data_IF_918003970061
#
_entry.id   IF_918003970061
#
_cell.length_a   1.000
_cell.length_b   1.000
_cell.length_c   1.000
_cell.angle_alpha   90.00
_cell.angle_beta   90.00
_cell.angle_gamma   90.00
#
_symmetry.space_group_name_H-M   'P 1'
#
loop_
_entity.id
_entity.type
_entity.pdbx_description
1 polymer ?
#
# COMPACT_ATOMS: atom_id res chain seq x y z
N UNK A 1 24.51 24.18 2.62
CA UNK A 1 24.73 24.71 3.60
C UNK A 1 24.71 24.15 4.97
N UNK A 2 24.88 24.07 5.98
CA UNK A 2 24.60 23.84 7.30
C UNK A 2 23.51 24.81 7.85
N UNK A 3 23.00 26.12 7.50
CA UNK A 3 21.88 26.67 7.28
C UNK A 3 20.88 25.97 7.01
N UNK A 4 21.31 25.67 5.65
CA UNK A 4 19.47 24.70 5.00
C UNK A 4 19.31 23.92 5.73
N UNK A 5 20.55 22.83 6.14
CA UNK A 5 20.17 21.42 6.97
C UNK A 5 19.65 21.82 8.05
N UNK A 6 19.70 22.28 8.95
CA UNK A 6 19.45 22.78 10.10
C UNK A 6 17.98 23.50 10.36
N UNK A 7 17.64 24.34 9.52
CA UNK A 7 16.56 24.89 8.87
C UNK A 7 15.50 23.94 8.53
N UNK A 8 16.12 22.94 7.44
CA UNK A 8 14.85 21.71 6.88
C UNK A 8 14.37 20.70 8.00
N UNK A 9 15.92 20.32 8.86
CA UNK A 9 15.62 19.88 10.22
C UNK A 9 14.19 19.88 10.71
N UNK A 10 14.27 21.17 11.06
CA UNK A 10 13.15 22.18 12.11
C UNK A 10 12.16 22.00 11.44
N UNK A 11 12.07 22.80 10.30
CA UNK A 11 11.07 22.76 9.70
C UNK A 11 10.29 20.98 9.55
N UNK A 12 10.85 19.90 8.98
CA UNK A 12 10.59 18.69 9.30
C UNK A 12 10.15 18.24 10.35
N UNK A 13 10.65 18.56 11.65
CA UNK A 13 10.09 18.15 12.86
C UNK A 13 9.14 18.85 13.46
N UNK A 14 8.47 20.26 13.23
CA UNK A 14 8.21 21.14 13.75
C UNK A 14 6.43 21.45 12.80
N UNK A 15 6.54 21.34 11.96
CA UNK A 15 5.12 21.48 10.51
C UNK A 15 4.91 19.97 10.06
N UNK A 16 5.17 18.70 10.73
CA UNK A 16 4.28 17.69 10.27
C UNK A 16 3.41 16.67 11.48
N UNK A 17 3.68 15.67 11.84
CA UNK A 17 2.82 15.08 12.64
C UNK A 17 3.50 14.59 14.04
N UNK A 18 3.01 14.93 15.22
CA UNK A 18 3.58 13.78 15.98
C UNK A 18 2.61 12.73 16.77
N UNK A 19 2.92 11.48 17.68
CA UNK A 19 2.50 10.82 18.17
C UNK A 19 3.78 10.78 19.82
N UNK A 20 2.57 10.69 20.87
CA UNK A 20 3.09 10.74 22.05
C UNK A 20 2.48 10.28 22.90
N UNK A 21 3.35 8.43 23.46
CA UNK A 21 2.93 8.10 24.40
C UNK A 21 3.41 7.59 25.46
N UNK A 22 4.17 8.65 25.83
CA UNK A 22 4.56 8.86 27.30
C UNK A 22 3.89 8.91 28.73
N UNK A 23 2.50 9.06 27.57
CA UNK A 23 1.35 8.87 29.42
C UNK A 23 0.90 7.40 29.53
N UNK A 24 1.59 6.65 28.93
CA UNK A 24 0.97 5.08 28.45
C UNK A 24 1.69 4.20 29.71
N UNK A 25 1.38 3.44 30.40
CA UNK A 25 2.09 2.43 31.40
C UNK A 25 2.46 1.33 30.72
N UNK A 26 1.89 0.68 29.56
CA UNK A 26 1.86 -0.13 29.06
C UNK A 26 3.03 -0.65 28.16
N UNK A 27 4.02 -1.64 28.26
CA UNK A 27 5.71 -1.50 27.99
C UNK A 27 5.72 -1.47 26.03
N UNK A 28 4.75 -2.03 26.12
CA UNK A 28 4.80 -1.51 24.29
C UNK A 28 4.44 -0.95 23.77
N UNK A 29 3.83 0.31 24.41
CA UNK A 29 4.00 1.46 23.65
C UNK A 29 5.45 2.46 23.92
N UNK A 30 6.37 2.41 24.60
CA UNK A 30 7.62 2.91 24.37
C UNK A 30 8.12 2.31 22.91
N UNK A 31 8.27 0.89 23.14
CA UNK A 31 8.79 0.50 21.73
C UNK A 31 8.13 1.02 20.43
N UNK A 32 6.91 1.00 20.22
CA UNK A 32 6.54 1.46 19.28
C UNK A 32 6.63 3.28 18.90
N UNK A 33 6.75 3.36 20.20
CA UNK A 33 7.38 5.44 20.43
C UNK A 33 8.67 5.26 19.43
N UNK A 34 9.66 4.62 20.19
CA UNK A 34 11.13 4.40 19.45
C UNK A 34 11.19 4.69 17.77
N UNK A 35 10.42 2.85 17.62
CA UNK A 35 10.36 2.77 16.34
C UNK A 35 9.47 4.21 15.32
N UNK A 36 8.53 4.73 15.73
CA UNK A 36 7.96 5.46 14.66
C UNK A 36 9.27 6.75 14.84
N UNK A 37 9.14 7.16 15.90
CA UNK A 37 10.89 8.61 15.97
C UNK A 37 12.01 7.82 14.80
N UNK A 38 12.54 6.93 15.31
CA UNK A 38 13.63 6.67 14.07
C UNK A 38 12.94 6.42 12.40
N UNK A 39 11.90 5.66 12.39
CA UNK A 39 11.20 5.58 11.12
C UNK A 39 10.71 6.82 10.23
N UNK A 40 10.55 7.73 11.07
CA UNK A 40 10.19 9.56 10.68
C UNK A 40 11.73 10.05 9.74
N UNK A 41 12.73 9.97 11.03
CA UNK A 41 13.89 10.02 10.92
C UNK A 41 14.98 9.38 9.69
N UNK A 42 15.10 7.74 9.58
CA UNK A 42 15.50 7.13 8.58
C UNK A 42 14.61 7.29 6.68
N UNK A 43 13.46 7.38 6.88
CA UNK A 43 12.26 7.57 5.99
C UNK A 43 12.71 9.41 5.23
N UNK A 44 12.85 9.79 6.26
CA UNK A 44 13.15 11.26 5.65
C UNK A 44 14.10 11.48 5.09
N UNK A 45 15.63 10.71 5.72
CA UNK A 45 17.04 11.23 4.90
C UNK A 45 17.29 10.19 3.40
N UNK A 46 16.44 8.83 3.53
CA UNK A 46 16.39 7.71 2.63
C UNK A 46 15.26 7.98 1.42
N UNK A 47 14.47 8.55 1.62
CA UNK A 47 13.55 7.89 0.71
C UNK A 47 12.42 9.70 0.03
N UNK A 48 13.38 11.04 0.12
CA UNK A 48 12.57 12.17 0.14
C UNK A 48 13.22 12.99 -1.34
N UNK A 49 14.23 12.08 -2.04
CA UNK A 49 14.09 12.36 -3.60
C UNK A 49 13.52 12.56 -4.35
N UNK A 50 13.38 12.97 -5.85
CA UNK A 50 12.70 12.96 -6.76
C UNK A 50 12.63 11.50 -7.79
N UNK A 51 12.81 10.35 -6.81
CA UNK A 51 12.72 9.16 -7.69
C UNK A 51 11.84 7.93 -6.65
N UNK A 52 11.81 6.82 -7.26
CA UNK A 52 11.25 6.00 -6.23
C UNK A 52 12.27 5.15 -5.75
N UNK A 53 12.23 5.16 -4.04
CA UNK A 53 13.28 4.63 -3.67
C UNK A 53 13.18 3.67 -3.63
N UNK A 54 14.41 2.95 -3.63
CA UNK A 54 14.87 1.69 -3.51
C UNK A 54 14.45 0.69 -2.10
N UNK A 55 14.64 -0.42 -1.79
CA UNK A 55 14.25 -0.78 -0.32
C UNK A 55 14.54 -0.53 0.44
N UNK A 56 16.17 -0.07 0.62
CA UNK A 56 17.10 -0.18 1.72
C UNK A 56 17.50 1.41 1.51
N UNK A 57 17.26 2.13 0.74
CA UNK A 57 17.39 3.40 0.24
C UNK A 57 18.42 3.79 0.06
N UNK A 58 18.79 5.01 0.33
CA UNK A 58 20.62 5.04 -0.49
C UNK A 58 21.89 4.54 0.75
N UNK A 59 21.10 3.21 1.82
CA UNK A 59 22.55 2.60 2.11
C UNK A 59 23.31 2.08 1.50
N UNK A 60 22.47 1.10 0.95
CA UNK A 60 23.53 -0.29 0.33
C UNK A 60 22.31 -0.92 -1.25
N UNK A 61 22.96 -1.16 -2.14
CA UNK A 61 21.90 -1.48 -3.09
C UNK A 61 21.55 -3.46 -2.55
N UNK A 62 20.25 -3.30 -2.53
CA UNK A 62 19.51 -4.15 -2.33
C UNK A 62 19.25 -4.72 -3.78
N UNK A 63 18.05 -5.57 -4.33
CA UNK A 63 17.79 -6.03 -5.72
C UNK A 63 18.09 -4.94 -6.63
N UNK A 64 19.51 -5.15 -7.13
CA UNK A 64 20.13 -4.79 -8.00
C UNK A 64 20.38 -3.12 -7.77
N UNK A 65 19.93 -2.19 -6.55
CA UNK A 65 19.77 -0.90 -6.87
C UNK A 65 18.74 -0.37 -7.09
N UNK A 66 17.90 -1.11 -7.74
CA UNK A 66 16.32 -0.84 -8.38
C UNK A 66 15.13 -0.89 -7.70
N UNK A 67 14.57 0.22 -7.99
CA UNK A 67 13.27 0.37 -7.42
C UNK A 67 12.57 -0.39 -7.53
N UNK A 68 11.77 -1.34 -7.12
CA UNK A 68 10.81 -2.00 -7.26
C UNK A 68 9.32 -1.31 -6.93
N UNK A 69 8.65 -1.44 -8.15
CA UNK A 69 7.36 -0.38 -8.06
C UNK A 69 5.87 -0.78 -7.35
N UNK A 70 6.11 -1.80 -6.97
CA UNK A 70 5.25 -2.34 -5.41
C UNK A 70 5.91 -1.69 -4.00
N UNK A 71 6.59 -1.36 -4.15
CA UNK A 71 7.28 -1.13 -3.14
C UNK A 71 7.05 0.85 -2.49
N UNK A 72 7.06 1.13 -3.50
CA UNK A 72 6.25 2.84 -3.25
C UNK A 72 5.37 3.05 -2.25
N UNK A 73 4.28 2.24 -2.22
CA UNK A 73 3.54 2.72 -1.11
C UNK A 73 3.69 2.22 0.19
N UNK A 74 4.31 1.67 0.51
CA UNK A 74 5.35 1.34 1.79
C UNK A 74 6.01 1.63 2.46
N UNK A 75 6.72 3.07 1.03
CA UNK A 75 7.94 4.20 1.19
C UNK A 75 7.32 5.34 1.28
N UNK A 76 6.25 5.63 0.75
CA UNK A 76 5.68 7.10 0.18
C UNK A 76 4.41 7.30 0.95
N UNK A 77 3.51 6.44 1.11
CA UNK A 77 2.15 6.33 1.38
C UNK A 77 1.65 7.28 1.99
N UNK A 78 2.56 7.17 3.49
CA UNK A 78 2.84 7.99 4.64
C UNK A 78 2.69 8.94 4.93
N UNK A 79 3.34 9.65 3.77
CA UNK A 79 3.97 11.04 3.90
C UNK A 79 2.98 11.98 4.08
N UNK A 80 1.45 12.47 3.50
CA UNK A 80 0.55 12.92 3.07
C UNK A 80 -0.03 12.79 4.98
N UNK A 81 -0.01 11.35 5.66
CA UNK A 81 -0.94 11.54 6.66
C UNK A 81 0.15 12.12 7.65
N UNK A 82 1.53 12.57 7.86
CA UNK A 82 2.10 12.78 8.60
C UNK A 82 2.52 14.26 8.62
N UNK A 83 1.22 14.74 7.70
CA UNK A 83 1.75 16.42 7.59
C UNK A 83 2.65 16.76 6.52
N UNK A 84 3.21 16.09 5.27
CA UNK A 84 4.36 15.86 4.62
C UNK A 84 3.90 15.59 2.98
N UNK A 85 2.84 15.58 2.15
CA UNK A 85 2.64 15.85 1.30
C UNK A 85 3.53 16.65 0.33
N UNK A 86 4.00 17.79 0.17
CA UNK A 86 5.37 17.97 -0.81
C UNK A 86 6.81 17.29 -0.86
N UNK A 87 5.92 15.81 -0.28
CA UNK A 87 7.45 14.90 -0.16
C UNK A 87 7.19 13.60 -1.16
N UNK A 88 5.96 13.40 -0.97
CA UNK A 88 4.92 12.62 -1.70
C UNK A 88 4.98 12.80 -3.39
N UNK A 89 4.55 14.43 -3.34
CA UNK A 89 4.23 15.27 -4.65
C UNK A 89 5.73 15.33 -5.86
N UNK A 90 6.81 15.66 -4.85
CA UNK A 90 7.86 15.56 -5.24
C UNK A 90 8.18 14.02 -6.13
N UNK A 91 8.35 12.73 -5.24
CA UNK A 91 8.40 11.97 -5.48
C UNK A 91 7.77 11.65 -6.77
N UNK A 92 6.31 12.04 -7.11
CA UNK A 92 5.57 11.78 -7.72
C UNK A 92 5.94 11.95 -9.49
N UNK A 93 6.36 13.13 -9.08
CA UNK A 93 6.76 14.08 -10.64
C UNK A 93 8.17 12.84 -11.48
N UNK A 94 8.63 12.00 -11.25
CA UNK A 94 8.97 10.43 -12.14
C UNK A 94 8.35 9.90 -12.91
N UNK A 95 6.63 9.65 -12.21
CA UNK A 95 5.91 9.06 -13.51
C UNK A 95 5.44 10.25 -14.59
N UNK A 96 5.94 11.62 -14.60
CA UNK A 96 5.41 12.29 -15.47
C UNK A 96 6.65 11.96 -16.57
N UNK A 97 7.95 11.77 -16.01
CA UNK A 97 9.05 11.20 -17.11
C UNK A 97 8.86 9.76 -17.66
N UNK A 98 7.94 8.88 -16.58
CA UNK A 98 8.02 7.42 -16.82
C UNK A 98 6.90 7.80 -18.27
N UNK A 99 6.02 8.36 -18.19
CA UNK A 99 5.00 8.25 -18.73
C UNK A 99 4.87 7.81 -20.45
N UNK A 100 5.67 8.45 -21.24
CA UNK A 100 5.85 7.79 -22.90
C UNK A 100 6.11 6.34 -22.58
N UNK A 101 6.98 5.87 -21.75
CA UNK A 101 7.66 4.54 -21.81
C UNK A 101 6.63 3.79 -21.30
N UNK A 102 5.97 4.17 -19.93
CA UNK A 102 4.56 3.50 -19.75
C UNK A 102 3.57 3.03 -20.72
N UNK A 103 3.19 4.22 -21.53
CA UNK A 103 2.48 4.13 -22.92
C UNK A 103 3.28 3.01 -23.61
N UNK A 104 4.63 2.73 -24.17
CA UNK A 104 4.60 2.00 -24.89
C UNK A 104 5.03 0.10 -24.71
N UNK A 105 4.97 0.58 -23.31
CA UNK A 105 4.79 -0.94 -22.35
C UNK A 105 3.43 -1.04 -22.95
N UNK A 106 2.20 -0.35 -21.98
CA UNK A 106 1.01 -1.03 -22.81
C UNK A 106 0.72 -1.56 -23.76
N UNK A 107 1.34 -0.56 -24.65
CA UNK A 107 0.88 -0.65 -26.63
C UNK A 107 1.55 -1.74 -26.92
N UNK A 108 3.03 -2.21 -26.39
CA UNK A 108 3.76 -3.27 -26.87
C UNK A 108 2.65 -4.52 -26.62
N UNK A 109 2.10 -4.58 -25.51
CA UNK A 109 1.33 -5.68 -24.37
C UNK A 109 0.09 -6.13 -24.99
N UNK A 110 -0.43 -4.95 -25.84
CA UNK A 110 -2.02 -5.01 -26.58
C UNK A 110 -3.00 -4.63 -25.34
N UNK A 111 -2.01 -3.68 -24.66
CA UNK A 111 -2.94 -2.90 -24.01
C UNK A 111 -3.76 -0.84 -23.92
N UNK A 112 -4.37 -0.57 -24.08
CA UNK A 112 -4.64 1.07 -23.71
C UNK A 112 -3.64 1.54 -22.62
N UNK A 113 -3.72 3.33 -22.64
CA UNK A 113 -3.29 3.61 -21.52
C UNK A 113 -1.73 3.45 -21.37
N UNK A 114 -1.44 3.65 -19.77
CA UNK A 114 0.30 3.58 -19.13
C UNK A 114 -0.37 2.53 -17.94
N UNK A 115 1.07 1.81 -18.53
CA UNK A 115 0.89 0.76 -17.70
C UNK A 115 2.67 0.93 -17.22
N UNK A 116 2.74 0.81 -15.69
CA UNK A 116 4.41 0.87 -14.78
C UNK A 116 5.12 -0.25 -14.93
N UNK A 117 5.92 -0.07 -15.20
CA UNK A 117 7.14 -0.92 -14.95
C UNK A 117 7.45 -1.96 -13.65
N UNK A 118 7.38 -2.72 -13.24
CA UNK A 118 7.51 -3.18 -12.07
C UNK A 118 8.99 -2.93 -11.43
N UNK A 119 10.07 -3.38 -12.43
CA UNK A 119 11.29 -2.99 -12.01
C UNK A 119 11.84 -1.96 -13.22
N UNK A 120 12.70 -0.75 -12.47
CA UNK A 120 12.65 0.41 -13.00
C UNK A 120 13.86 1.10 -12.61
N UNK A 121 14.40 2.37 -13.43
CA UNK A 121 15.90 3.32 -13.62
C UNK A 121 14.72 4.44 -12.99
N UNK A 122 15.89 5.54 -12.62
CA UNK A 122 15.47 6.97 -12.54
C UNK A 122 14.64 7.70 -14.33
N UNK A 123 15.08 6.69 -14.97
CA UNK A 123 14.73 7.01 -16.59
C UNK A 123 13.05 6.53 -16.74
N UNK A 124 12.56 5.66 -15.81
CA UNK A 124 11.20 5.10 -16.32
C UNK A 124 11.86 3.62 -17.40
N UNK A 125 13.05 3.39 -17.34
CA UNK A 125 13.42 2.43 -18.15
C UNK A 125 12.83 1.03 -17.78
N UNK A 126 12.11 0.20 -18.29
CA UNK A 126 12.07 -1.21 -17.53
C UNK A 126 12.98 -2.15 -17.84
N UNK A 127 13.30 -2.63 -16.47
CA UNK A 127 14.69 -3.55 -15.81
C UNK A 127 14.23 -5.09 -16.01
N UNK A 128 15.27 -5.82 -16.39
CA UNK A 128 14.57 -7.56 -16.51
C UNK A 128 14.27 -7.91 -15.05
N UNK A 129 13.43 -8.40 -15.31
CA UNK A 129 12.51 -9.34 -14.23
C UNK A 129 11.78 -10.58 -14.75
N UNK A 130 11.71 -11.61 -14.17
CA UNK A 130 11.39 -12.72 -14.10
C UNK A 130 9.49 -12.98 -13.84
N UNK A 131 9.01 -12.35 -13.29
CA UNK A 131 7.85 -11.88 -13.05
C UNK A 131 7.03 -10.10 -13.61
N UNK A 132 7.93 -9.61 -13.49
CA UNK A 132 7.84 -8.21 -13.53
C UNK A 132 6.20 -7.89 -14.72
N UNK A 133 6.60 -8.65 -15.66
CA UNK A 133 5.61 -8.04 -16.91
C UNK A 133 3.95 -9.18 -16.45
N UNK A 134 4.32 -9.75 -15.22
CA UNK A 134 2.52 -10.14 -14.86
C UNK A 134 2.07 -9.81 -13.60
N UNK A 135 2.83 -9.02 -12.87
CA UNK A 135 2.11 -8.27 -11.43
C UNK A 135 2.09 -7.09 -11.73
N UNK A 136 0.48 -6.56 -10.88
CA UNK A 136 -0.14 -5.68 -11.46
C UNK A 136 -0.35 -5.04 -10.27
N UNK A 137 -0.10 -4.71 -9.05
CA UNK A 137 -0.76 -4.74 -7.76
C UNK A 137 0.24 -2.95 -7.68
N UNK A 138 1.36 -3.11 -8.29
CA UNK A 138 1.93 -1.62 -8.61
C UNK A 138 1.18 -0.32 -9.28
N UNK A 139 0.27 -1.20 -10.16
CA UNK A 139 -0.42 -0.36 -11.16
C UNK A 139 -1.64 0.78 -10.65
N UNK A 140 -2.21 0.55 -9.96
CA UNK A 140 -3.09 1.73 -8.98
C UNK A 140 -2.68 2.63 -8.20
N UNK A 141 -1.21 2.04 -7.72
CA UNK A 141 -0.60 3.26 -6.63
C UNK A 141 -0.58 4.43 -6.94
N UNK A 142 -0.55 5.11 -8.64
CA UNK A 142 -0.38 6.49 -9.10
C UNK A 142 -1.66 7.46 -8.17
N UNK A 143 -2.68 6.77 -8.75
CA UNK A 143 -4.29 6.97 -8.47
C UNK A 143 -4.05 7.08 -7.10
N UNK A 144 -3.40 6.39 -6.08
CA UNK A 144 -3.70 6.13 -4.40
C UNK A 144 -3.09 7.47 -4.31
N UNK A 145 -1.66 7.22 -4.70
CA UNK A 145 -1.45 8.60 -4.42
C UNK A 145 -1.57 10.03 -4.59
N UNK A 146 -1.92 10.34 -5.89
CA UNK A 146 -2.67 11.68 -6.53
C UNK A 146 -3.99 12.25 -5.85
N UNK A 147 -4.75 10.76 -5.48
CA UNK A 147 -6.27 11.28 -4.67
C UNK A 147 -5.70 11.78 -3.42
N UNK A 148 -4.61 10.84 -2.53
CA UNK A 148 -4.36 10.94 -1.39
C UNK A 148 -3.63 12.86 -1.38
N UNK A 149 -2.81 13.31 -2.23
CA UNK A 149 -2.11 14.79 -2.00
C UNK A 149 -2.96 15.42 -2.40
N UNK A 150 -4.53 15.10 -3.23
CA UNK A 150 -5.31 15.65 -3.83
C UNK A 150 -6.28 15.68 -2.20
N UNK A 151 -6.54 15.09 -1.56
CA UNK A 151 -7.01 14.89 -0.43
C UNK A 151 -6.92 16.05 0.41
N UNK A 152 -5.49 16.35 0.42
CA UNK A 152 -5.03 17.15 1.49
C UNK A 152 -4.18 18.37 1.20
N UNK A 153 -6.02 19.29 0.62
CA UNK A 153 -6.03 20.39 0.27
C UNK A 153 -7.55 20.69 -0.65
N UNK A 154 -7.78 19.64 -1.42
CA UNK A 154 -8.64 19.64 -1.94
C UNK A 154 -8.42 20.09 -3.11
N UNK A 155 -7.52 20.67 -3.91
CA UNK A 155 -7.18 21.80 -5.18
C UNK A 155 -7.50 21.24 -6.13
N UNK A 156 -7.93 21.70 -7.06
CA UNK A 156 -7.89 21.85 -8.18
C UNK A 156 -6.96 21.84 -8.87
N UNK A 157 -5.85 22.51 -8.83
CA UNK A 157 -4.68 22.40 -9.47
C UNK A 157 -3.52 20.51 -9.24
N UNK A 158 -4.23 20.30 -8.47
CA UNK A 158 -3.69 18.41 -8.04
C UNK A 158 -4.53 18.17 -9.15
N UNK A 159 -5.30 18.53 -9.33
CA UNK A 159 -6.52 17.58 -10.34
C UNK A 159 -5.93 17.71 -11.94
N UNK A 160 -5.51 18.92 -11.85
CA UNK A 160 -5.31 19.28 -13.56
C UNK A 160 -3.77 19.02 -13.84
N UNK A 161 -2.60 18.66 -12.69
CA UNK A 161 -1.67 18.55 -12.55
C UNK A 161 -1.43 16.94 -13.26
N UNK A 162 -2.02 15.82 -12.09
CA UNK A 162 -2.09 14.81 -12.47
C UNK A 162 -3.14 14.12 -13.37
N UNK A 163 -4.02 14.37 -13.80
CA UNK A 163 -5.69 14.21 -14.58
C UNK A 163 -4.79 13.15 -15.64
N UNK A 164 -3.62 13.50 -16.61
CA UNK A 164 -3.49 12.91 -17.89
C UNK A 164 -2.87 11.63 -17.14
N UNK A 165 -1.91 11.56 -16.17
CA UNK A 165 -1.42 10.42 -15.48
C UNK A 165 -2.68 8.74 -15.08
N UNK A 166 -3.22 10.14 -14.19
CA UNK A 166 -4.88 9.14 -13.83
C UNK A 166 -5.76 8.64 -14.56
N UNK A 167 -5.94 9.35 -15.76
CA UNK A 167 -6.82 8.89 -16.75
C UNK A 167 -6.12 7.44 -17.76
N UNK A 168 -4.82 7.95 -18.02
CA UNK A 168 -3.86 6.98 -18.95
C UNK A 168 -3.82 5.89 -17.89
N UNK A 169 -3.78 5.70 -16.42
CA UNK A 169 -3.41 4.34 -15.84
C UNK A 169 -5.12 3.63 -15.59
N UNK A 170 -5.64 4.83 -16.18
CA UNK A 170 -7.21 4.24 -15.54
C UNK A 170 -7.85 3.52 -16.83
N UNK A 171 -7.28 3.80 -18.18
CA UNK A 171 -7.64 3.22 -19.30
C UNK A 171 -7.13 2.00 -19.20
N UNK A 172 -5.74 1.51 -18.91
CA UNK A 172 -4.85 0.29 -19.07
C UNK A 172 -5.53 -0.38 -18.20
N UNK A 173 -5.95 0.29 -16.80
CA UNK A 173 -6.57 -0.77 -15.54
C UNK A 173 -7.86 -1.59 -16.33
N UNK A 174 -8.99 -0.44 -17.12
CA UNK A 174 -9.61 -0.63 -17.63
C UNK A 174 -9.69 -1.57 -18.90
N UNK A 175 -8.66 -1.41 -19.73
CA UNK A 175 -8.13 -2.38 -20.58
C UNK A 175 -7.38 -3.88 -20.01
N UNK A 176 -7.20 -4.36 -19.17
CA UNK A 176 -6.14 -5.24 -18.82
C UNK A 176 -7.25 -6.25 -18.78
N UNK A 177 -8.44 -6.36 -17.54
CA UNK A 177 -9.47 -7.27 -17.46
C UNK A 177 -10.10 -8.20 -18.95
N UNK A 178 -9.81 -9.19 -19.04
CA UNK A 178 -10.89 -10.09 -19.96
C UNK A 178 -12.12 -10.21 -19.69
N UNK A 179 -13.09 -9.80 -20.48
CA UNK A 179 -14.65 -9.81 -20.42
C UNK A 179 -15.26 -11.53 -20.81
N UNK A 180 -15.34 -12.41 -19.33
CA UNK A 180 -15.89 -13.51 -19.45
C UNK A 180 -17.49 -13.80 -19.73
N UNK A 181 -17.70 -13.52 -21.44
CA UNK A 181 -19.17 -13.81 -21.72
C UNK A 181 -20.20 -14.75 -21.20
N UNK A 182 -19.90 -15.96 -20.62
CA UNK A 182 -20.50 -17.17 -19.97
C UNK A 182 -20.79 -16.98 -18.48
N UNK A 183 -20.20 -15.58 -17.85
CA UNK A 183 -21.21 -15.21 -16.20
C UNK A 183 -20.85 -13.78 -16.50
N UNK A 184 -20.97 -13.11 -17.59
CA UNK A 184 -21.34 -11.54 -17.70
C UNK A 184 -20.31 -11.00 -16.67
N UNK A 185 -18.49 -11.11 -16.77
CA UNK A 185 -17.90 -10.71 -15.78
C UNK A 185 -16.92 -10.13 -16.63
N UNK A 186 -16.00 -9.11 -15.48
CA UNK A 186 -14.43 -8.82 -16.10
C UNK A 186 -13.48 -9.53 -15.04
N UNK A 187 -12.66 -10.85 -15.50
CA UNK A 187 -11.54 -11.21 -14.85
C UNK A 187 -10.44 -10.44 -14.74
N UNK A 188 -10.14 -10.41 -13.83
CA UNK A 188 -8.37 -9.83 -13.70
C UNK A 188 -7.63 -10.76 -13.83
N UNK A 189 -6.79 -11.11 -15.26
CA UNK A 189 -6.52 -12.05 -15.09
C UNK A 189 -6.66 -13.04 -16.32
N UNK A 190 -6.46 -14.24 -16.94
CA UNK A 190 -5.29 -14.97 -16.44
C UNK A 190 -3.97 -14.53 -16.82
N UNK A 191 -2.60 -15.18 -16.33
CA UNK A 191 -1.43 -13.93 -16.73
C UNK A 191 -1.15 -12.81 -15.56
N UNK A 192 -1.41 -13.15 -14.32
CA UNK A 192 -1.16 -12.06 -13.06
C UNK A 192 -0.53 -13.34 -12.17
N UNK A 193 1.02 -11.82 -11.52
CA UNK A 193 1.22 -12.99 -10.29
C UNK A 193 0.78 -11.78 -9.20
N UNK A 194 0.27 -12.23 -8.53
CA UNK A 194 -0.60 -11.01 -7.12
C UNK A 194 0.54 -10.94 -6.53
N UNK A 195 0.14 -9.79 -5.42
CA UNK A 195 1.06 -9.54 -4.49
C UNK A 195 1.93 -10.48 -3.14
N UNK A 196 1.09 -11.68 -3.21
CA UNK A 196 1.70 -12.56 -2.49
C UNK A 196 2.55 -13.21 -3.23
N UNK A 197 2.80 -13.20 -4.62
CA UNK A 197 3.89 -13.71 -5.63
C UNK A 197 4.27 -15.31 -5.29
N UNK A 198 3.54 -16.28 -4.66
CA UNK A 198 3.53 -17.40 -4.13
C UNK A 198 2.89 -18.73 -5.51
N UNK A 199 1.78 -17.67 -6.59
CA UNK A 199 0.95 -18.41 -7.42
C UNK A 199 1.31 -18.22 -8.55
N UNK A 200 1.40 -19.14 -9.85
CA UNK A 200 1.41 -19.17 -11.21
C UNK A 200 1.09 -18.04 -12.07
N UNK A 201 1.62 -17.56 -12.84
CA UNK A 201 1.14 -16.24 -13.50
C UNK A 201 -0.02 -17.17 -14.31
N UNK A 202 0.37 -18.11 -14.77
CA UNK A 202 -0.56 -18.70 -16.34
C UNK A 202 -1.79 -19.06 -15.93
N UNK A 203 -1.69 -19.72 -14.89
CA UNK A 203 -3.24 -20.03 -14.06
C UNK A 203 -3.94 -19.20 -13.23
N UNK A 204 -3.18 -18.21 -12.51
CA UNK A 204 -3.81 -17.54 -11.40
C UNK A 204 -4.91 -16.39 -12.43
N UNK A 205 -5.92 -16.55 -11.33
CA UNK A 205 -6.87 -15.11 -11.93
C UNK A 205 -7.80 -14.57 -10.96
N UNK A 206 -8.14 -13.46 -10.38
CA UNK A 206 -9.19 -12.82 -9.15
C UNK A 206 -8.45 -12.54 -8.21
N UNK A 207 -6.96 -11.92 -8.28
CA UNK A 207 -6.33 -11.97 -6.88
C UNK A 207 -7.77 -10.56 -5.88
N UNK A 208 -7.72 -11.38 -4.72
CA UNK A 208 -8.97 -10.83 -3.83
C UNK A 208 -8.01 -9.07 -3.53
N UNK A 209 -7.16 -8.67 -3.14
CA UNK A 209 -6.45 -7.78 -3.02
C UNK A 209 -6.65 -6.45 -4.29
N UNK A 210 -6.17 -7.12 -5.88
CA UNK A 210 -6.49 -6.43 -6.61
C UNK A 210 -7.37 -6.09 -7.15
N UNK A 211 -8.55 -7.05 -7.17
CA UNK A 211 -9.83 -6.58 -7.53
C UNK A 211 -10.20 -5.53 -6.78
N UNK A 212 -10.08 -5.12 -5.39
CA UNK A 212 -10.20 -4.46 -4.45
C UNK A 212 -9.58 -2.98 -4.74
N UNK A 213 -8.48 -3.23 -5.48
CA UNK A 213 -7.19 -2.08 -5.88
C UNK A 213 -8.34 -1.58 -6.86
N UNK A 214 -8.24 -2.32 -7.82
CA UNK A 214 -9.03 -2.17 -9.33
C UNK A 214 -10.18 -1.58 -9.43
N UNK A 215 -11.26 -1.80 -8.27
CA UNK A 215 -12.52 -1.12 -8.32
C UNK A 215 -12.41 -0.11 -7.61
N UNK A 216 -11.25 0.30 -6.49
CA UNK A 216 -10.88 1.67 -6.13
C UNK A 216 -10.46 2.52 -6.93
N UNK A 217 -9.37 2.12 -7.77
CA UNK A 217 -9.23 3.20 -8.98
C UNK A 217 -9.51 3.46 -9.60
N UNK A 218 -10.32 2.97 -10.14
CA UNK A 218 -11.63 2.93 -11.48
C UNK A 218 -12.19 4.12 -11.15
N UNK A 219 -12.61 3.46 -9.70
CA UNK A 219 -14.28 4.62 -9.08
C UNK A 219 -13.53 6.11 -8.72
N UNK A 220 -11.99 5.99 -8.52
CA UNK A 220 -11.27 6.99 -8.23
C UNK A 220 -11.18 7.88 -9.07
N UNK A 221 -10.79 6.93 -10.51
CA UNK A 221 -10.50 7.76 -11.24
C UNK A 221 -11.61 8.60 -12.11
N UNK A 222 -12.68 8.18 -12.22
CA UNK A 222 -14.62 8.35 -12.61
C UNK A 222 -14.71 9.74 -11.39
N UNK A 223 -14.43 9.84 -10.07
CA UNK A 223 -14.33 11.00 -9.40
C UNK A 223 -13.81 12.12 -9.29
N UNK A 224 -12.67 11.39 -10.17
CA UNK A 224 -11.65 12.81 -10.76
C UNK A 224 -12.14 13.28 -11.60
N UNK A 225 -13.03 12.68 -12.81
CA UNK A 225 -13.35 13.39 -14.07
C UNK A 225 -14.67 14.02 -13.69
N UNK A 226 -15.65 13.93 -13.12
CA UNK A 226 -16.36 14.52 -12.32
C UNK A 226 -16.62 15.95 -11.39
N UNK A 227 -15.12 15.65 -10.61
CA UNK A 227 -14.32 16.78 -10.09
C UNK A 227 -14.06 18.23 -10.81
N UNK A 228 -13.85 17.31 -12.62
CA UNK A 228 -13.23 18.18 -13.73
C UNK A 228 -14.42 18.68 -14.52
N UNK A 229 -15.45 18.32 -14.13
CA UNK A 229 -16.63 18.69 -14.83
C UNK A 229 -16.55 17.75 -16.57
N UNK A 230 -15.97 16.57 -16.39
CA UNK A 230 -15.76 15.69 -17.53
C UNK A 230 -17.04 14.92 -17.48
N UNK A 231 -17.70 14.09 -18.33
CA UNK A 231 -18.58 12.71 -18.04
C UNK A 231 -17.82 11.78 -17.79
N UNK A 232 -18.40 10.75 -16.99
CA UNK A 232 -17.76 9.86 -17.02
C UNK A 232 -17.09 8.93 -18.21
N UNK A 233 -15.60 7.78 -18.14
CA UNK A 233 -15.92 7.24 -18.75
C UNK A 233 -16.31 6.24 -19.13
N UNK A 234 -17.31 5.61 -20.18
CA UNK A 234 -18.19 4.28 -19.95
C UNK A 234 -17.38 3.22 -20.16
N UNK A 235 -16.29 2.82 -20.87
CA UNK A 235 -15.57 1.60 -20.46
C UNK A 235 -15.18 1.27 -19.49
N UNK A 236 -14.61 2.35 -18.36
CA UNK A 236 -14.38 2.25 -17.15
C UNK A 236 -15.68 2.25 -16.11
N UNK A 237 -16.86 2.36 -16.65
CA UNK A 237 -18.00 2.11 -15.65
C UNK A 237 -18.42 0.70 -16.07
N UNK A 238 -18.14 0.09 -17.26
CA UNK A 238 -18.69 -1.15 -17.51
C UNK A 238 -17.77 -2.43 -16.91
N UNK A 239 -16.43 -1.67 -17.03
CA UNK A 239 -15.47 -2.80 -15.99
C UNK A 239 -15.92 -2.46 -14.41
N UNK A 240 -16.30 -1.49 -14.13
CA UNK A 240 -16.32 -1.29 -12.79
C UNK A 240 -17.57 -2.32 -12.43
N UNK A 241 -18.84 -2.04 -13.39
CA UNK A 241 -20.51 -2.44 -13.07
C UNK A 241 -19.87 -4.39 -13.06
N UNK A 242 -19.34 -4.98 -13.89
CA UNK A 242 -19.22 -6.36 -14.20
C UNK A 242 -17.54 -7.26 -13.75
N UNK A 243 -16.93 -6.21 -13.23
CA UNK A 243 -15.70 -6.67 -12.41
C UNK A 243 -16.07 -7.56 -11.20
N UNK A 244 -15.27 -9.25 -11.54
CA UNK A 244 -15.48 -10.37 -10.85
C UNK A 244 -15.66 -9.72 -9.37
N UNK A 245 -16.82 -10.68 -8.23
CA UNK A 245 -16.50 -10.35 -7.38
C UNK A 245 -14.98 -11.10 -6.42
N UNK A 246 -15.13 -11.34 -5.25
CA UNK A 246 -14.23 -11.49 -4.30
C UNK A 246 -14.25 -12.73 -4.50
N UNK A 247 -13.53 -13.72 -4.07
CA UNK A 247 -13.46 -15.32 -4.21
C UNK A 247 -13.60 -15.49 -2.95
N UNK A 248 -15.00 -16.16 -2.49
CA UNK A 248 -14.99 -16.25 -0.98
C UNK A 248 -15.10 -18.33 -0.80
N UNK A 249 -14.53 -19.24 -0.16
CA UNK A 249 -14.95 -20.28 0.45
C UNK A 249 -14.63 -20.71 1.91
N UNK A 250 -15.90 -21.26 2.49
CA UNK A 250 -15.83 -21.46 3.70
C UNK A 250 -15.67 -20.23 4.62
N UNK A 251 -16.58 -19.70 3.98
CA UNK A 251 -16.26 -18.49 5.09
C UNK A 251 -15.23 -17.33 5.19
N UNK A 252 -14.19 -17.49 4.26
CA UNK A 252 -13.40 -17.17 3.91
C UNK A 252 -12.62 -16.17 2.91
N UNK A 253 -12.06 -15.76 2.68
CA UNK A 253 -11.47 -14.51 1.45
C UNK A 253 -10.69 -15.97 0.58
N UNK A 254 -10.68 -16.19 -0.44
CA UNK A 254 -9.46 -16.75 -0.65
C UNK A 254 -8.46 -15.84 -1.63
N UNK A 255 -6.91 -16.04 -1.75
CA UNK A 255 -6.18 -15.56 -1.90
C UNK A 255 -6.43 -14.84 -3.17
N UNK A 256 -6.81 -16.01 -4.45
CA UNK A 256 -7.52 -15.70 -5.86
C UNK A 256 -8.38 -16.79 -5.88
N UNK A 257 -9.53 -16.10 -7.05
CA UNK A 257 -10.35 -17.13 -7.90
C UNK A 257 -10.10 -18.63 -7.76
N UNK A 258 -8.99 -18.89 -8.87
CA UNK A 258 -7.86 -20.04 -9.32
C UNK A 258 -7.00 -20.77 -7.88
N UNK A 259 -7.04 -20.51 -6.72
CA UNK A 259 -6.58 -20.88 -5.87
C UNK A 259 -7.79 -21.59 -4.51
N UNK A 260 -8.56 -22.56 -4.87
CA UNK A 260 -9.13 -23.24 -3.92
C UNK A 260 -8.93 -23.71 -2.55
N UNK A 261 -7.51 -23.60 -3.05
CA UNK A 261 -6.44 -24.96 -1.95
C UNK A 261 -5.44 -23.55 -1.53
N UNK A 262 -5.82 -22.20 -1.17
CA UNK A 262 -5.37 -21.22 -0.62
C UNK A 262 -4.93 -21.58 0.82
N UNK A 263 -5.72 -22.01 1.50
CA UNK A 263 -5.70 -22.10 2.48
C UNK A 263 -5.02 -23.72 3.73
N UNK A 264 -5.41 -24.79 2.00
CA UNK A 264 -4.85 -26.28 2.87
C UNK A 264 -3.33 -26.74 2.14
N UNK A 265 -2.83 -25.41 1.02
CA UNK A 265 -1.49 -25.96 0.83
C UNK A 265 -0.51 -25.12 1.51
N UNK A 266 0.40 -25.91 1.82
CA UNK A 266 1.23 -25.30 2.29
C UNK A 266 1.96 -24.04 2.28
N UNK A 267 2.63 -24.03 0.29
CA UNK A 267 3.20 -23.51 0.00
C UNK A 267 1.99 -22.01 -0.36
N UNK A 268 1.04 -22.23 -0.32
CA UNK A 268 0.18 -20.77 -0.37
C UNK A 268 0.00 -20.21 0.85
N UNK A 269 0.66 -20.48 2.25
CA UNK A 269 0.29 -19.96 2.97
C UNK A 269 1.59 -19.48 3.76
N UNK A 270 2.70 -18.95 3.18
CA UNK A 270 3.96 -18.26 3.24
C UNK A 270 4.04 -17.01 2.89
N UNK A 271 4.91 -16.38 2.46
CA UNK A 271 4.78 -14.90 2.37
C UNK A 271 3.51 -13.85 2.66
N UNK A 272 3.55 -12.83 2.01
CA UNK A 272 2.53 -11.92 2.33
C UNK A 272 0.78 -12.64 2.36
N UNK A 273 0.14 -12.35 3.30
CA UNK A 273 -0.99 -12.37 3.72
C UNK A 273 -1.88 -11.38 2.69
N UNK A 274 -1.54 -11.44 1.57
CA UNK A 274 -2.14 -10.50 0.91
C UNK A 274 -3.52 -10.07 0.75
N UNK A 275 -4.34 -10.96 0.93
CA UNK A 275 -5.67 -11.00 1.02
C UNK A 275 -5.96 -9.76 2.22
N UNK A 276 -5.61 -9.26 3.15
CA UNK A 276 -5.93 -8.84 4.58
C UNK A 276 -5.92 -6.91 3.52
N UNK A 277 -4.89 -7.41 2.52
CA UNK A 277 -4.86 -5.35 2.40
C UNK A 277 -6.11 -5.09 1.50
N UNK A 278 -7.01 -5.60 1.13
CA UNK A 278 -8.51 -5.93 0.78
C UNK A 278 -9.17 -4.56 1.75
N UNK A 279 -8.98 -4.80 2.86
CA UNK A 279 -9.50 -3.89 4.20
C UNK A 279 -8.75 -3.80 4.86
N UNK A 280 -7.39 -3.80 5.11
CA UNK A 280 -6.68 -2.87 6.06
C UNK A 280 -6.05 -1.83 5.00
N UNK A 281 -5.41 -1.69 4.09
CA UNK A 281 -4.79 -0.96 3.27
C UNK A 281 -5.38 -0.31 2.70
N UNK A 282 -6.27 -0.80 1.69
CA UNK A 282 -7.40 -0.14 0.97
C UNK A 282 -8.52 0.54 1.78
N UNK A 283 -8.63 1.58 1.23
CA UNK A 283 -10.21 2.53 1.45
C UNK A 283 -10.96 1.27 1.38
N UNK A 284 -12.14 1.64 1.97
CA UNK A 284 -13.83 0.99 1.68
C UNK A 284 -14.39 1.27 0.65
N UNK A 285 -14.65 0.07 -0.23
CA UNK A 285 -15.30 0.32 -1.51
C UNK A 285 -16.76 -0.04 -1.16
N UNK A 286 -16.73 -1.31 -0.37
CA UNK A 286 -18.04 -1.77 -0.26
C UNK A 286 -18.18 -3.07 -0.38
N UNK A 287 -16.97 -3.74 -1.07
CA UNK A 287 -16.94 -5.10 -1.78
C UNK A 287 -16.66 -6.20 -0.72
N UNK A 288 -15.76 -5.83 0.60
CA UNK A 288 -15.37 -6.54 1.35
C UNK A 288 -16.70 -6.53 2.96
N UNK A 289 -17.01 -7.68 3.20
CA UNK A 289 -17.74 -8.37 3.83
C UNK A 289 -17.08 -8.29 5.15
N UNK A 290 -17.09 -7.65 6.09
CA UNK A 290 -16.10 -7.34 7.51
C UNK A 290 -16.19 -8.64 8.14
N UNK A 291 -17.35 -9.05 8.25
CA UNK A 291 -17.44 -10.16 8.92
C UNK A 291 -16.52 -11.56 8.54
N UNK A 292 -16.83 -11.77 7.44
CA UNK A 292 -15.40 -12.74 6.40
C UNK A 292 -14.09 -12.45 6.81
N UNK A 293 -13.82 -11.35 6.14
CA UNK A 293 -13.01 -10.56 6.67
C UNK A 293 -11.47 -10.49 8.06
N UNK A 294 -12.94 -10.52 8.94
CA UNK A 294 -12.83 -10.90 10.34
C UNK A 294 -12.05 -12.35 10.39
N UNK A 295 -12.97 -13.30 10.01
CA UNK A 295 -12.63 -14.85 9.95
C UNK A 295 -12.01 -14.81 9.56
N UNK A 296 -11.25 -14.58 8.23
CA UNK A 296 -9.94 -14.71 7.41
C UNK A 296 -8.93 -14.45 8.12
N UNK A 297 -8.81 -12.49 9.02
CA UNK A 297 -7.77 -12.44 9.90
C UNK A 297 -7.68 -13.10 11.12
N UNK A 298 -8.64 -13.67 11.58
CA UNK A 298 -8.39 -14.56 12.70
C UNK A 298 -7.67 -16.06 12.38
N UNK A 299 -7.98 -16.32 11.10
CA UNK A 299 -7.62 -18.06 10.48
C UNK A 299 -6.30 -17.25 10.48
N UNK A 300 -5.92 -16.58 9.50
CA UNK A 300 -4.38 -16.22 9.24
C UNK A 300 -3.69 -16.09 10.07
N UNK A 301 -4.31 -15.29 11.36
CA UNK A 301 -3.80 -15.48 12.20
C UNK A 301 -3.15 -16.61 13.40
N UNK A 302 -3.44 -17.25 13.70
CA UNK A 302 -3.56 -18.59 14.04
C UNK A 302 -2.80 -19.67 13.08
N UNK A 303 -3.37 -19.41 11.66
CA UNK A 303 -2.63 -20.52 10.92
C UNK A 303 -1.15 -20.17 9.71
N UNK A 304 -0.96 -18.91 9.49
CA UNK A 304 0.19 -18.81 8.39
C UNK A 304 1.58 -18.66 9.71
N UNK A 305 2.58 -19.22 8.07
CA UNK A 305 3.55 -19.17 7.97
C UNK A 305 4.23 -18.16 8.15
N UNK A 306 4.28 -17.55 9.90
CA UNK A 306 4.58 -15.93 9.96
C UNK A 306 6.20 -15.65 10.13
N UNK A 307 6.91 -16.95 10.23
CA UNK A 307 8.61 -16.85 10.17
C UNK A 307 9.10 -16.86 8.31
N UNK A 308 7.98 -16.90 7.41
CA UNK A 308 8.31 -16.62 5.76
C UNK A 308 7.49 -15.08 5.01
N UNK A 309 7.32 -14.54 6.57
CA UNK A 309 7.01 -12.95 5.88
C UNK A 309 7.84 -11.93 5.92
N UNK A 310 7.41 -10.44 5.60
CA UNK A 310 8.77 -9.48 5.33
C UNK A 310 8.23 -8.43 6.30
N UNK A 311 9.05 -7.76 6.69
CA UNK A 311 8.62 -6.22 7.16
C UNK A 311 7.20 -5.38 7.21
N UNK A 312 7.03 -5.50 6.20
CA UNK A 312 5.93 -4.71 6.30
C UNK A 312 4.62 -5.20 6.01
N UNK A 313 4.76 -6.51 6.23
CA UNK A 313 3.26 -7.59 6.68
C UNK A 313 2.73 -7.44 7.49
N UNK A 314 3.53 -6.78 9.02
CA UNK A 314 3.18 -6.77 10.46
C UNK A 314 2.46 -5.33 10.60
N UNK A 315 2.84 -4.37 9.86
CA UNK A 315 1.79 -2.48 9.45
C UNK A 315 0.45 -3.29 8.70
N UNK A 316 0.74 -4.31 7.74
CA UNK A 316 -0.79 -4.71 7.06
C UNK A 316 -1.62 -5.40 7.80
N UNK A 317 -0.72 -6.06 8.54
CA UNK A 317 -1.80 -6.87 9.81
C UNK A 317 -2.48 -6.30 10.56
N UNK A 318 -1.48 -5.28 11.02
CA UNK A 318 -2.15 -3.93 12.07
C UNK A 318 -3.16 -3.40 11.42
N UNK A 319 -3.56 -2.54 10.24
CA UNK A 319 -4.21 -1.76 9.75
C UNK A 319 -5.26 -2.37 9.34
N UNK A 320 -4.97 -3.63 9.15
CA UNK A 320 -6.52 -4.45 8.94
C UNK A 320 -7.20 -5.20 10.64
N UNK A 321 -6.34 -5.25 11.70
CA UNK A 321 -6.81 -5.32 12.86
C UNK A 321 -7.58 -4.18 13.35
N UNK A 322 -7.04 -2.90 13.15
CA UNK A 322 -7.58 -1.79 13.03
C UNK A 322 -9.01 -1.14 12.74
N UNK A 323 -9.16 -1.90 11.53
CA UNK A 323 -9.90 -1.49 10.80
C UNK A 323 -10.92 -2.11 10.95
N UNK A 324 -11.12 -3.31 11.35
CA UNK A 324 -11.77 -4.67 12.09
C UNK A 324 -12.05 -4.35 13.63
N UNK A 325 -12.02 -3.22 13.94
CA UNK A 325 -12.09 -2.95 15.49
C UNK A 325 -11.60 -4.12 16.70
N UNK A 326 -9.82 -4.18 16.29
CA UNK A 326 -9.53 -4.99 17.14
C UNK A 326 -8.02 -4.40 17.98
N UNK A 327 -7.92 -3.77 18.30
CA UNK A 327 -6.85 -2.49 18.81
C UNK A 327 -5.64 -3.21 19.55
N UNK A 328 -6.17 -4.66 20.11
CA UNK A 328 -4.97 -4.99 21.14
C UNK A 328 -4.62 -5.97 19.47
N UNK A 329 -4.98 -6.91 18.56
CA UNK A 329 -4.38 -7.30 17.64
C UNK A 329 -3.54 -6.61 17.18
N UNK A 330 -3.73 -5.20 16.68
CA UNK A 330 -3.08 -4.31 15.82
C UNK A 330 -2.03 -3.82 16.70
N UNK A 331 -1.72 -3.39 18.04
CA UNK A 331 -0.47 -3.56 18.37
C UNK A 331 0.39 -4.72 18.27
N UNK A 332 -0.52 -5.92 19.08
CA UNK A 332 0.10 -7.20 18.90
C UNK A 332 1.14 -7.34 17.31
N UNK A 333 0.62 -7.34 16.14
CA UNK A 333 0.63 -6.92 15.19
C UNK A 333 2.21 -6.71 15.05
N UNK A 334 2.20 -5.17 15.46
CA UNK A 334 3.59 -4.33 14.83
C UNK A 334 4.71 -4.71 15.74
N UNK A 335 4.19 -6.04 17.03
CA UNK A 335 5.28 -6.43 18.44
C UNK A 335 5.86 -7.25 17.89
N UNK A 336 4.84 -8.36 16.87
CA UNK A 336 4.98 -10.15 17.08
C UNK A 336 6.26 -10.58 16.56
N UNK A 337 7.04 -10.90 17.77
CA UNK A 337 7.61 -11.51 17.63
C UNK A 337 8.67 -12.59 16.58
N UNK A 338 8.55 -11.91 15.56
CA UNK A 338 9.18 -12.34 14.31
C UNK A 338 10.68 -12.11 13.97
N UNK A 339 11.35 -12.40 12.83
CA UNK A 339 13.05 -12.09 12.73
C UNK A 339 12.65 -10.68 11.84
N UNK A 340 11.84 -10.80 10.77
CA UNK A 340 11.49 -9.59 10.06
C UNK A 340 10.71 -8.92 10.52
N UNK A 341 10.04 -8.96 11.44
CA UNK A 341 9.36 -7.58 12.37
C UNK A 341 10.31 -6.90 13.39
N UNK A 342 11.49 -7.40 13.36
CA UNK A 342 13.03 -6.86 14.16
C UNK A 342 13.26 -5.18 13.83
N UNK A 343 13.59 -4.45 14.60
CA UNK A 343 13.60 -2.97 14.63
C UNK A 343 14.74 -2.77 15.26
N UNK A 344 16.13 -2.61 14.42
CA UNK A 344 17.14 -2.78 15.40
C UNK A 344 17.41 -1.29 16.10
N UNK A 345 18.56 -1.23 16.90
CA UNK A 345 18.37 -0.05 17.86
C UNK A 345 18.44 1.58 16.72
N UNK A 346 19.43 1.41 15.59
CA UNK A 346 19.48 2.19 14.37
C UNK A 346 18.12 2.71 13.69
N UNK A 347 16.79 2.21 14.73
CA UNK A 347 15.72 2.11 13.89
C UNK A 347 15.27 1.21 12.28
N UNK A 348 16.27 0.92 11.88
CA UNK A 348 16.08 0.08 10.22
C UNK A 348 15.56 -1.46 10.87
N UNK A 349 13.98 -1.83 10.49
CA UNK A 349 13.87 -2.68 9.92
C UNK A 349 14.84 -3.82 9.68
N UNK A 350 14.85 -4.94 10.05
CA UNK A 350 15.41 -6.02 9.41
C UNK A 350 14.94 -7.21 8.92
N UNK A 351 15.71 -7.77 7.91
CA UNK A 351 14.96 -8.86 7.54
C UNK A 351 15.87 -10.28 7.67
N UNK A 352 16.99 -10.72 7.11
CA UNK A 352 17.89 -11.21 7.24
C UNK A 352 19.37 -10.77 6.80
N UNK A 353 20.51 -11.69 7.27
CA UNK A 353 21.74 -11.57 6.82
C UNK A 353 22.55 -11.19 5.54
N UNK A 354 21.85 -11.24 4.48
CA UNK A 354 21.48 -10.94 3.02
C UNK A 354 20.72 -9.57 2.53
N UNK A 355 19.85 -9.01 3.97
CA UNK A 355 18.69 -7.84 3.45
C UNK A 355 19.12 -7.19 4.52
N UNK A 356 19.94 -6.64 5.01
CA UNK A 356 20.14 -6.47 6.77
C UNK A 356 18.93 -5.00 7.12
N UNK A 357 18.64 -4.33 6.56
CA UNK A 357 17.41 -3.03 6.56
C UNK A 357 16.67 -3.19 5.27
N UNK A 358 15.50 -2.67 5.80
CA UNK A 358 14.66 -3.18 4.64
C UNK A 358 13.44 -2.18 5.11
N UNK A 359 13.51 -0.80 4.54
CA UNK A 359 12.12 0.77 4.65
C UNK A 359 11.41 0.37 4.33
N UNK A 360 10.44 -0.53 3.53
CA UNK A 360 9.13 -0.64 3.16
C UNK A 360 8.65 -1.38 4.81
N UNK A 361 9.21 -1.69 5.80
CA UNK A 361 8.87 -2.13 7.13
C UNK A 361 8.71 -0.89 7.78
N UNK A 362 9.75 0.26 7.70
CA UNK A 362 9.89 1.59 8.28
C UNK A 362 8.80 2.30 7.91
N UNK A 363 8.15 2.69 6.82
CA UNK A 363 7.28 2.82 6.18
C UNK A 363 6.05 2.64 6.34
N UNK A 364 6.23 1.84 6.10
CA UNK A 364 4.42 0.53 6.88
C UNK A 364 4.26 0.90 8.02
N UNK A 365 5.23 1.33 8.57
CA UNK A 365 4.93 1.09 10.38
C UNK A 365 4.26 2.96 10.65
N UNK A 366 5.26 3.85 9.56
CA UNK A 366 4.12 5.04 9.79
C UNK A 366 2.93 5.12 9.38
N UNK A 367 2.74 4.17 8.34
CA UNK A 367 1.33 4.32 7.78
C UNK A 367 0.13 3.54 8.73
N UNK A 368 0.35 2.53 9.54
CA UNK A 368 -0.11 2.13 10.47
C UNK A 368 -0.45 2.71 11.55
N UNK A 369 0.29 3.64 12.22
CA UNK A 369 0.21 3.98 13.20
C UNK A 369 -0.64 5.32 12.71
N UNK A 370 -0.34 6.02 11.82
CA UNK A 370 -1.42 7.36 11.51
C UNK A 370 -2.78 6.81 11.31
N UNK A 371 -3.03 5.51 10.45
CA UNK A 371 -4.86 4.89 10.74
C UNK A 371 -4.85 4.52 12.13
N UNK A 372 -3.98 4.05 12.93
CA UNK A 372 -4.20 3.39 14.77
C UNK A 372 -4.95 4.41 15.64
N UNK A 373 -4.06 6.12 15.34
CA UNK A 373 -4.42 7.12 15.64
C UNK A 373 -5.29 8.13 15.28
N UNK A 374 -4.94 8.24 13.84
CA UNK A 374 -5.94 9.63 13.29
C UNK A 374 -7.58 8.78 12.95
N UNK A 375 -7.35 7.29 12.55
CA UNK A 375 -8.17 6.55 11.86
C UNK A 375 -8.38 6.74 10.52
N UNK A 376 -9.91 6.36 9.68
CA UNK A 376 -10.18 6.51 8.58
C UNK A 376 -11.46 7.02 8.45
N UNK A 377 -12.15 7.11 7.40
CA UNK A 377 -13.11 7.68 6.34
C UNK A 377 -14.15 7.08 7.30
N UNK A 378 -15.29 7.77 8.32
CA UNK A 378 -15.77 7.17 8.85
C UNK A 378 -15.53 6.33 9.46
N UNK A 379 -14.24 6.35 10.53
CA UNK A 379 -14.13 6.39 11.66
C UNK A 379 -14.79 6.90 12.85
N UNK A 380 -15.47 6.30 13.65
CA UNK A 380 -16.22 7.03 14.78
C UNK A 380 -15.33 6.99 15.65
N UNK A 381 -14.32 6.28 16.04
CA UNK A 381 -13.48 5.84 17.13
C UNK A 381 -12.24 6.88 17.04
N UNK A 382 -11.83 7.88 18.50
CA UNK A 382 -10.31 8.30 18.89
C UNK A 382 -9.77 6.96 19.02
N UNK A 383 -8.60 7.30 18.13
CA UNK A 383 -7.66 6.28 18.37
C UNK A 383 -7.85 4.89 18.15
N UNK A 384 -8.51 4.83 16.87
CA UNK A 384 -9.32 3.04 16.72
C UNK A 384 -8.27 2.17 16.45
N UNK A 385 -7.15 1.80 16.39
CA UNK A 385 -6.25 1.10 16.90
C UNK A 385 -5.30 0.64 18.28
N UNK A 386 -5.65 1.86 19.32
CA UNK A 386 -5.24 1.46 20.49
C UNK A 386 -5.92 1.28 21.51
N UNK A 387 -5.37 0.22 22.53
CA UNK A 387 -6.45 -0.72 22.99
C UNK A 387 -7.11 0.71 24.30
N UNK A 388 -8.29 0.19 24.49
CA UNK A 388 -8.73 1.31 25.33
C UNK A 388 -8.71 0.81 27.15
N UNK A 389 -7.95 0.27 27.31
CA UNK A 389 -7.59 -0.60 28.45
C UNK A 389 -6.50 1.00 29.40
N UNK A 390 -6.37 0.49 31.02
CA UNK A 390 -5.64 1.84 31.85
C UNK A 390 -4.43 1.92 31.51
N UNK A 391 -3.51 1.38 30.64
CA UNK A 391 -2.35 1.17 29.83
C UNK A 391 -2.47 1.93 28.77
N UNK A 392 -2.97 2.54 28.08
CA UNK A 392 -2.73 3.16 26.90
C UNK A 392 -3.35 4.80 27.07
N UNK A 393 -2.56 5.53 26.90
CA UNK A 393 -2.81 7.12 26.96
C UNK A 393 -1.62 7.84 25.59
N UNK A 394 -2.32 8.04 24.81
CA UNK A 394 -1.83 8.32 23.45
C UNK A 394 -2.27 9.80 22.58
N UNK A 395 -1.28 10.53 23.05
CA UNK A 395 -1.94 12.00 21.86
C UNK A 395 -1.41 12.13 20.64
N UNK A 396 -1.61 12.68 19.56
CA UNK A 396 -0.76 13.14 18.55
C UNK A 396 -1.52 14.22 17.93
N UNK A 397 -0.59 15.37 17.07
CA UNK A 397 -1.11 16.36 16.71
C UNK A 397 -1.38 16.40 15.24
N UNK A 398 -1.19 16.72 14.01
CA UNK A 398 -0.84 17.13 12.58
C UNK A 398 -1.08 15.81 11.95
N UNK A 399 -1.80 14.85 12.29
CA UNK A 399 -1.73 13.25 11.97
C UNK A 399 -3.29 13.82 10.57
N UNK A 400 -3.02 12.78 10.02
CA UNK A 400 -4.75 12.83 9.07
C UNK A 400 -5.28 11.84 8.90
N UNK A 401 -6.61 11.68 8.50
CA UNK A 401 -7.11 10.68 8.46
C UNK A 401 -6.77 9.83 7.29
N UNK A 402 -6.79 8.50 6.90
CA UNK A 402 -6.61 7.76 5.75
C UNK A 402 -8.59 8.04 4.88
N UNK A 403 -7.49 8.06 3.78
CA UNK A 403 -9.41 7.06 2.93
C UNK A 403 -10.01 5.76 3.55
#
# INVERSE_FOLDING_TARGET
TKLNNSTTWKSFWTTGAAVDFSGSTDKRAFEIERRVILSQYLIKIQETGSNPPQETGLTYNSWFGKPHMEMPYWHLAHYPFWGHKALLDKSMDWYFTAADKAKQIAKRQGFEGLRWPKVTDNNGDESPSSIGAFLLWNEPHLIYFAETIYREGKDKAVLEKYKALVFGTADFMASYPFYEKENDRYILGKGVIPAQERFKAEETFNPTYELVYWHWALTTAQKWRERLNLPRNKKWDEVLQKLSKLPVQNNLYLATESATDSYTNPKYKTDHPSVLMAYGVMPATGQVDAAIMKNTFNWIWENWSWKDTWGWDFPMVSMTATRLGMPEKAVDALLMNITTNTYLINGHNYQNERLRLYLPGNGGLLSAVALMCAGYDGAKEINPGIPKNKGWKVKWEGLTKQP
#
